data_IF_175600708559
#
_entry.id   IF_175600708559
#
_cell.length_a   1.000
_cell.length_b   1.000
_cell.length_c   1.000
_cell.angle_alpha   90.00
_cell.angle_beta   90.00
_cell.angle_gamma   90.00
#
_symmetry.space_group_name_H-M   'P 1'
#
loop_
_entity.id
_entity.type
_entity.pdbx_description
1 polymer ?
#
# COMPACT_ATOMS: atom_id res chain seq x y z
N UNK A 1 42.79 -32.15 -2.89
CA UNK A 1 41.96 -33.89 -2.29
C UNK A 1 42.25 -33.63 -0.97
N UNK A 2 43.52 -34.16 -0.20
CA UNK A 2 43.36 -34.32 1.04
C UNK A 2 42.51 -33.27 1.85
N UNK A 3 42.60 -32.33 1.99
CA UNK A 3 42.62 -31.22 2.20
C UNK A 3 41.09 -30.79 2.24
N UNK A 4 40.65 -30.87 1.31
CA UNK A 4 39.10 -30.96 1.19
C UNK A 4 38.34 -31.86 1.45
N UNK A 5 39.11 -32.85 1.63
CA UNK A 5 38.70 -34.39 2.46
C UNK A 5 38.55 -34.22 4.17
N UNK A 6 40.07 -33.82 4.33
CA UNK A 6 39.87 -32.86 5.85
C UNK A 6 38.61 -31.66 6.06
N UNK A 7 38.47 -30.55 5.47
CA UNK A 7 37.37 -30.07 5.08
C UNK A 7 35.89 -30.82 5.66
N UNK A 8 35.22 -31.61 4.69
CA UNK A 8 34.42 -32.55 4.55
C UNK A 8 34.32 -33.10 6.14
N UNK A 9 35.40 -33.69 6.51
CA UNK A 9 35.51 -34.41 7.56
C UNK A 9 35.02 -34.18 9.22
N UNK A 10 35.74 -32.35 9.08
CA UNK A 10 35.84 -31.27 9.86
C UNK A 10 34.31 -30.26 9.43
N UNK A 11 33.15 -30.63 8.35
CA UNK A 11 31.95 -29.89 8.57
C UNK A 11 31.40 -30.39 9.79
N UNK A 12 29.88 -29.25 9.99
CA UNK A 12 28.94 -29.98 10.48
C UNK A 12 27.62 -29.89 9.44
N UNK A 13 27.07 -31.11 8.77
CA UNK A 13 26.44 -31.17 7.83
C UNK A 13 24.85 -30.90 8.51
N UNK A 14 25.07 -31.56 10.04
CA UNK A 14 23.31 -30.67 10.43
C UNK A 14 23.13 -29.48 10.70
N UNK A 15 24.38 -28.75 11.18
CA UNK A 15 24.10 -27.50 11.27
C UNK A 15 23.95 -26.70 9.99
N UNK A 16 25.28 -26.94 8.85
CA UNK A 16 24.44 -26.57 7.53
C UNK A 16 23.00 -26.90 7.34
N UNK A 17 22.33 -27.77 7.00
CA UNK A 17 21.44 -28.19 6.49
C UNK A 17 20.21 -27.53 7.45
N UNK A 18 20.39 -27.46 8.43
CA UNK A 18 19.25 -26.24 9.25
C UNK A 18 19.54 -24.83 9.13
N UNK A 19 21.08 -24.08 9.34
CA UNK A 19 20.45 -22.72 8.71
C UNK A 19 20.29 -22.56 7.24
N UNK A 20 20.57 -23.54 6.60
CA UNK A 20 20.20 -23.60 4.65
C UNK A 20 18.71 -23.45 4.84
N UNK A 21 18.00 -24.33 5.82
CA UNK A 21 16.51 -24.13 6.10
C UNK A 21 15.82 -23.22 6.62
N UNK A 22 16.68 -22.63 7.24
CA UNK A 22 15.89 -21.49 7.86
C UNK A 22 15.93 -20.34 7.35
N UNK A 23 16.97 -20.27 6.19
CA UNK A 23 17.12 -19.58 4.93
C UNK A 23 16.30 -19.19 4.13
N UNK A 24 15.71 -20.85 3.64
CA UNK A 24 14.92 -21.29 2.65
C UNK A 24 13.03 -20.77 3.15
N UNK A 25 13.05 -20.90 4.64
CA UNK A 25 11.73 -20.67 4.75
C UNK A 25 11.74 -18.96 5.03
N UNK A 26 12.87 -17.89 5.06
CA UNK A 26 12.33 -16.91 5.18
C UNK A 26 11.64 -16.58 3.36
N UNK A 27 12.15 -17.20 2.58
CA UNK A 27 11.47 -17.00 1.40
C UNK A 27 10.12 -17.94 0.98
N UNK A 28 9.97 -18.50 2.12
CA UNK A 28 8.40 -19.43 1.43
C UNK A 28 9.40 -20.81 1.03
N UNK A 29 10.08 -20.90 1.09
CA UNK A 29 10.33 -22.37 0.01
C UNK A 29 10.80 -23.41 1.03
N UNK A 30 10.78 -24.80 0.37
CA UNK A 30 11.22 -25.82 0.75
C UNK A 30 12.80 -25.68 0.67
N UNK A 31 13.78 -26.29 1.05
CA UNK A 31 14.97 -26.35 0.50
C UNK A 31 15.51 -27.40 -0.57
N UNK A 32 15.82 -26.98 -1.34
CA UNK A 32 15.87 -28.09 -2.93
C UNK A 32 16.54 -29.50 -2.49
N UNK A 33 15.85 -30.16 -3.00
CA UNK A 33 16.07 -31.72 -2.85
C UNK A 33 17.87 -32.11 -3.13
N UNK A 34 18.07 -31.67 -4.10
CA UNK A 34 19.37 -31.64 -4.36
C UNK A 34 20.58 -31.43 -3.52
N UNK A 35 20.26 -30.03 -2.60
CA UNK A 35 20.71 -29.81 -1.21
C UNK A 35 20.80 -31.09 -0.31
N UNK A 36 19.58 -31.87 0.10
CA UNK A 36 19.07 -32.88 1.02
C UNK A 36 20.17 -33.64 0.32
N UNK A 37 20.68 -34.53 -0.77
CA UNK A 37 21.28 -34.95 -1.16
C UNK A 37 23.06 -35.03 -1.25
N UNK A 38 23.11 -33.42 -1.46
CA UNK A 38 24.85 -33.38 -1.51
C UNK A 38 24.81 -33.83 -0.08
N UNK A 39 24.19 -33.08 1.17
CA UNK A 39 24.07 -32.90 2.24
C UNK A 39 24.40 -34.57 3.25
N UNK A 40 23.63 -35.18 2.31
CA UNK A 40 23.60 -36.79 2.42
C UNK A 40 24.67 -37.51 2.78
N UNK A 41 25.42 -37.66 1.12
CA UNK A 41 27.17 -37.60 0.57
C UNK A 41 28.07 -37.42 1.67
N UNK A 42 27.88 -35.95 2.26
CA UNK A 42 28.57 -34.94 3.57
C UNK A 42 28.84 -36.15 4.82
N UNK A 43 27.36 -36.39 4.95
CA UNK A 43 27.38 -37.46 6.61
C UNK A 43 27.50 -38.77 6.32
N UNK A 44 27.72 -39.53 4.73
CA UNK A 44 28.22 -40.09 4.43
C UNK A 44 29.61 -40.60 4.66
N UNK A 45 30.76 -39.83 3.91
CA UNK A 45 31.71 -39.31 4.61
C UNK A 45 32.24 -39.27 5.49
N UNK A 46 31.58 -38.62 6.59
CA UNK A 46 32.07 -37.98 7.78
C UNK A 46 31.75 -39.78 8.83
N UNK A 47 30.65 -40.31 8.37
CA UNK A 47 30.60 -41.63 8.78
C UNK A 47 32.23 -42.53 8.96
N UNK A 48 32.94 -42.30 8.15
CA UNK A 48 34.20 -42.99 8.17
C UNK A 48 35.24 -42.39 9.41
N UNK A 49 34.73 -41.33 9.54
CA UNK A 49 35.84 -40.87 11.32
C UNK A 49 37.05 -39.94 10.69
N UNK A 50 37.59 -40.52 9.66
CA UNK A 50 38.85 -40.33 9.53
C UNK A 50 39.80 -40.81 7.91
N UNK A 51 40.72 -39.91 7.00
CA UNK A 51 41.41 -40.51 6.15
C UNK A 51 41.64 -41.57 5.89
N UNK A 52 42.04 -41.74 6.52
CA UNK A 52 43.00 -43.82 6.60
C UNK A 52 41.73 -44.75 6.60
N UNK A 53 40.73 -44.48 7.26
CA UNK A 53 39.52 -45.15 7.02
C UNK A 53 38.32 -44.68 5.75
N UNK A 54 38.16 -43.49 5.85
CA UNK A 54 37.58 -43.34 4.18
C UNK A 54 37.96 -43.95 2.55
N UNK A 55 39.69 -43.78 3.11
CA UNK A 55 40.34 -44.48 1.21
C UNK A 55 40.50 -45.84 1.79
N UNK A 56 40.72 -46.61 2.80
CA UNK A 56 40.35 -48.39 2.73
C UNK A 56 38.86 -48.77 2.74
N UNK A 57 37.74 -47.82 3.28
CA UNK A 57 36.49 -48.82 3.42
C UNK A 57 35.61 -48.46 2.44
N UNK A 58 35.91 -46.80 1.75
CA UNK A 58 35.01 -46.10 0.92
C UNK A 58 34.22 -46.92 -0.30
N UNK A 59 33.32 -46.79 -0.83
CA UNK A 59 32.49 -47.11 -2.03
C UNK A 59 33.52 -45.90 -2.84
N UNK A 60 34.14 -47.11 -4.19
CA UNK A 60 34.82 -46.22 -5.61
C UNK A 60 34.04 -44.86 -6.02
N UNK A 61 32.79 -44.69 -5.81
CA UNK A 61 32.36 -43.53 -5.92
C UNK A 61 32.31 -42.19 -5.57
N UNK A 62 32.59 -42.76 -3.69
CA UNK A 62 33.07 -42.08 -2.97
C UNK A 62 34.17 -41.42 -3.40
N UNK A 63 35.23 -42.04 -3.44
CA UNK A 63 36.83 -41.76 -3.56
C UNK A 63 36.83 -41.08 -4.76
N UNK A 64 35.99 -40.27 -5.54
CA UNK A 64 36.21 -39.78 -6.69
C UNK A 64 36.77 -38.55 -6.53
N UNK A 65 38.05 -38.09 -7.04
CA UNK A 65 38.34 -36.63 -6.99
C UNK A 65 37.49 -35.53 -6.68
N UNK A 66 37.10 -35.45 -8.00
CA UNK A 66 36.11 -34.53 -8.58
C UNK A 66 34.51 -34.30 -7.76
N UNK A 67 34.18 -35.60 -7.07
CA UNK A 67 32.76 -35.06 -6.41
C UNK A 67 33.52 -34.64 -4.98
N UNK A 68 35.26 -35.26 -4.51
CA UNK A 68 35.58 -34.70 -2.94
C UNK A 68 35.38 -32.80 -3.47
N UNK A 69 35.87 -32.62 -4.39
CA UNK A 69 36.19 -31.05 -4.67
C UNK A 69 34.60 -30.25 -5.04
N UNK A 70 34.09 -31.30 -5.72
CA UNK A 70 32.49 -30.35 -5.85
C UNK A 70 31.86 -30.19 -4.27
N UNK A 71 31.43 -31.18 -3.60
CA UNK A 71 31.81 -31.33 -1.60
C UNK A 71 32.01 -29.93 -1.07
N UNK A 72 33.22 -30.14 -1.17
CA UNK A 72 34.24 -28.98 -0.86
C UNK A 72 33.89 -27.60 -1.06
N UNK A 73 33.46 -27.83 -2.34
CA UNK A 73 33.44 -26.21 -2.99
C UNK A 73 31.86 -26.31 -2.51
N UNK A 74 31.04 -26.62 -2.49
CA UNK A 74 28.97 -26.57 -1.79
C UNK A 74 29.25 -25.80 -0.39
N UNK A 75 30.05 -26.82 0.42
CA UNK A 75 30.45 -26.28 1.86
C UNK A 75 30.98 -24.94 2.14
N UNK A 76 31.97 -24.49 1.44
CA UNK A 76 32.26 -23.10 1.18
C UNK A 76 31.19 -22.06 0.82
N UNK A 77 30.53 -22.60 -0.37
CA UNK A 77 29.57 -21.58 -0.88
C UNK A 77 28.44 -21.60 0.14
N UNK A 78 27.97 -22.54 0.91
CA UNK A 78 26.88 -22.59 2.05
C UNK A 78 27.37 -21.85 2.92
N UNK A 79 28.50 -21.60 3.22
CA UNK A 79 29.06 -21.01 4.40
C UNK A 79 28.75 -19.53 4.22
N UNK A 80 29.10 -19.13 2.99
CA UNK A 80 28.71 -18.16 2.44
C UNK A 80 27.85 -17.53 2.39
N UNK A 81 26.99 -18.46 1.52
CA UNK A 81 24.88 -17.72 1.73
C UNK A 81 24.82 -17.96 3.19
N UNK A 82 25.14 -18.60 4.40
CA UNK A 82 24.71 -18.48 5.42
C UNK A 82 25.26 -17.31 6.04
N UNK A 83 26.58 -16.66 5.64
CA UNK A 83 27.37 -15.65 5.99
C UNK A 83 25.94 -14.70 5.76
N UNK A 84 25.63 -14.66 4.51
CA UNK A 84 24.69 -13.16 4.15
C UNK A 84 23.15 -13.40 4.60
N UNK A 85 23.21 -13.92 5.76
CA UNK A 85 21.36 -14.53 6.36
C UNK A 85 20.68 -13.56 6.04
N UNK A 86 21.14 -12.31 6.71
CA UNK A 86 20.31 -11.01 7.05
C UNK A 86 20.10 -9.93 6.16
N UNK A 87 20.82 -9.86 4.94
CA UNK A 87 20.54 -9.47 3.73
C UNK A 87 19.89 -9.95 2.69
N UNK A 88 19.85 -11.87 2.81
CA UNK A 88 18.75 -12.77 2.15
C UNK A 88 17.46 -12.21 3.28
N UNK A 89 17.62 -12.02 4.40
CA UNK A 89 16.36 -12.00 4.71
C UNK A 89 15.49 -10.33 4.89
N UNK A 90 16.70 -9.77 4.40
CA UNK A 90 15.72 -8.31 4.12
C UNK A 90 15.33 -7.79 2.64
N UNK A 91 16.32 -9.26 1.79
CA UNK A 91 15.66 -9.45 0.34
C UNK A 91 14.41 -10.08 0.15
N UNK A 92 14.45 -11.25 1.10
CA UNK A 92 13.03 -11.61 0.90
C UNK A 92 11.70 -11.40 1.51
N UNK A 93 11.96 -10.14 2.79
CA UNK A 93 10.88 -9.30 3.46
C UNK A 93 10.51 -8.22 1.59
N UNK A 94 11.12 -7.74 1.46
CA UNK A 94 10.92 -7.22 -0.13
C UNK A 94 10.16 -7.57 -0.78
N UNK A 95 10.38 -9.33 -1.29
CA UNK A 95 9.82 -9.77 -2.42
C UNK A 95 7.98 -10.26 -1.69
N UNK A 96 7.95 -10.25 -0.72
CA UNK A 96 7.19 -10.19 -0.10
C UNK A 96 6.12 -9.12 0.95
N UNK A 97 6.27 -8.16 0.75
CA UNK A 97 5.76 -7.64 1.70
C UNK A 97 5.51 -5.81 0.70
N UNK A 98 6.38 -6.16 -0.06
CA UNK A 98 6.86 -4.71 -0.74
C UNK A 98 5.75 -4.83 -1.85
N UNK A 99 4.99 -3.80 -2.10
CA UNK A 99 3.38 -3.37 -2.81
C UNK A 99 4.57 -2.57 -4.12
N UNK A 100 4.69 -2.96 -5.54
CA UNK A 100 5.14 -2.48 -6.52
C UNK A 100 3.80 -1.50 -6.84
N UNK A 101 4.59 -0.73 -8.04
CA UNK A 101 3.81 0.36 -8.59
C UNK A 101 2.91 -0.40 -9.98
N UNK A 102 1.59 -0.16 -9.92
CA UNK A 102 0.92 -0.61 -10.92
C UNK A 102 1.45 0.10 -12.18
N UNK A 103 1.44 -0.66 -13.11
CA UNK A 103 1.70 -0.50 -14.52
C UNK A 103 3.46 -0.65 -14.83
N UNK A 104 3.99 -0.54 -13.77
CA UNK A 104 5.87 -0.31 -13.69
C UNK A 104 5.88 -2.05 -14.25
N UNK A 105 6.02 -1.79 -15.56
CA UNK A 105 6.56 -3.69 -16.16
C UNK A 105 7.75 -4.23 -16.03
N UNK A 106 8.45 -3.23 -15.71
CA UNK A 106 9.89 -3.31 -15.50
C UNK A 106 10.46 -3.73 -14.08
N UNK A 107 10.03 -3.16 -13.61
CA UNK A 107 9.89 -3.55 -11.65
C UNK A 107 9.20 -4.82 -11.41
N UNK A 108 8.22 -4.98 -11.72
CA UNK A 108 7.25 -6.10 -11.92
C UNK A 108 8.27 -7.31 -12.50
N UNK A 109 8.76 -7.19 -13.50
CA UNK A 109 9.34 -8.40 -14.28
C UNK A 109 10.81 -8.55 -13.39
N UNK A 110 11.96 -7.35 -12.85
CA UNK A 110 13.10 -7.59 -12.31
C UNK A 110 12.66 -8.22 -10.74
N UNK A 111 11.82 -8.21 -10.27
CA UNK A 111 11.20 -8.42 -8.90
C UNK A 111 11.02 -9.79 -9.23
N UNK A 112 10.13 -10.37 -10.34
CA UNK A 112 9.81 -11.65 -10.72
C UNK A 112 11.11 -12.71 -10.93
N UNK A 113 12.29 -11.66 -11.72
CA UNK A 113 13.29 -12.55 -12.07
C UNK A 113 14.07 -12.79 -10.56
N UNK A 114 14.23 -11.92 -9.53
CA UNK A 114 14.66 -12.17 -8.52
C UNK A 114 13.91 -13.37 -7.73
N UNK A 115 12.91 -13.40 -7.75
CA UNK A 115 11.80 -14.51 -6.85
C UNK A 115 12.48 -15.73 -7.59
N UNK A 116 12.77 -15.82 -8.53
CA UNK A 116 12.43 -16.92 -9.51
C UNK A 116 13.88 -17.28 -9.71
N UNK A 117 15.33 -16.70 -9.05
CA UNK A 117 16.77 -17.26 -8.86
C UNK A 117 16.79 -17.66 -7.11
N UNK A 118 15.82 -17.41 -6.27
CA UNK A 118 15.79 -18.14 -5.17
C UNK A 118 16.03 -19.26 -4.78
N UNK A 119 15.55 -20.17 -5.40
CA UNK A 119 15.47 -21.46 -5.28
C UNK A 119 16.80 -21.97 -6.02
N UNK A 120 18.04 -21.37 -6.85
CA UNK A 120 18.72 -21.53 -7.45
C UNK A 120 19.98 -21.24 -6.90
N UNK A 121 19.82 -19.90 -5.89
CA UNK A 121 20.97 -19.43 -5.03
C UNK A 121 21.60 -20.83 -3.70
N UNK A 122 20.48 -21.72 -3.93
CA UNK A 122 20.80 -23.23 -2.85
C UNK A 122 22.06 -24.12 -3.58
N UNK A 123 21.84 -24.06 -5.17
CA UNK A 123 21.92 -25.43 -6.13
C UNK A 123 23.40 -24.77 -6.79
N UNK A 124 23.75 -23.46 -6.69
CA UNK A 124 24.66 -22.60 -7.62
C UNK A 124 25.11 -21.84 -6.75
N UNK A 125 26.23 -21.58 -7.17
CA UNK A 125 26.97 -20.00 -6.58
C UNK A 125 26.89 -18.85 -7.32
N UNK A 126 25.23 -18.63 -6.86
CA UNK A 126 24.72 -17.48 -7.44
C UNK A 126 24.39 -15.93 -6.47
N UNK A 127 24.70 -16.59 -5.24
CA UNK A 127 24.16 -15.16 -4.31
C UNK A 127 24.91 -14.10 -4.22
N UNK A 128 25.88 -14.05 -5.25
CA UNK A 128 26.57 -12.20 -5.06
C UNK A 128 25.72 -11.73 -6.28
N UNK A 129 25.42 -12.72 -7.37
CA UNK A 129 24.41 -12.09 -8.75
C UNK A 129 23.30 -12.29 -7.96
N UNK A 130 22.43 -12.82 -7.53
CA UNK A 130 21.42 -12.37 -6.35
C UNK A 130 21.32 -10.97 -5.61
N UNK A 131 22.49 -11.17 -4.79
CA UNK A 131 22.46 -9.45 -4.12
C UNK A 131 22.59 -8.45 -4.85
N UNK A 132 23.35 -8.35 -5.75
CA UNK A 132 23.64 -7.37 -6.68
C UNK A 132 21.93 -6.97 -7.83
N UNK A 133 21.32 -7.96 -8.34
CA UNK A 133 20.42 -7.90 -8.55
C UNK A 133 19.01 -7.63 -7.85
N UNK A 134 19.37 -7.62 -6.53
CA UNK A 134 18.09 -7.29 -5.31
C UNK A 134 18.53 -5.84 -4.84
N UNK A 135 19.94 -5.34 -4.78
CA UNK A 135 20.05 -4.14 -4.75
C UNK A 135 19.80 -2.86 -6.13
N UNK A 136 19.54 -4.14 -6.94
CA UNK A 136 19.43 -3.18 -8.44
C UNK A 136 18.34 -3.04 -8.18
N UNK A 137 17.24 -3.36 -7.65
CA UNK A 137 15.34 -3.88 -7.77
C UNK A 137 15.03 -2.77 -6.79
N UNK A 138 15.77 -2.90 -5.18
CA UNK A 138 15.86 -1.86 -4.26
C UNK A 138 15.67 -0.60 -4.93
N UNK A 139 16.89 -0.04 -5.46
CA UNK A 139 17.55 1.21 -5.41
C UNK A 139 16.14 1.78 -7.12
N UNK A 140 15.87 1.30 -7.91
CA UNK A 140 15.00 1.58 -8.89
C UNK A 140 13.34 1.48 -7.78
N UNK A 141 12.76 0.34 -7.02
CA UNK A 141 11.68 0.54 -6.27
C UNK A 141 11.68 2.02 -5.46
N UNK A 142 12.85 2.18 -4.79
CA UNK A 142 13.03 3.19 -3.38
C UNK A 142 12.91 5.03 -4.76
N UNK A 143 13.43 4.71 -5.95
CA UNK A 143 13.50 5.90 -6.76
C UNK A 143 12.14 6.09 -7.63
N UNK A 144 11.02 4.99 -7.38
CA UNK A 144 9.84 5.47 -7.77
C UNK A 144 9.05 5.56 -6.39
N UNK A 145 9.48 4.92 -5.31
CA UNK A 145 8.44 5.50 -4.42
C UNK A 145 8.67 6.86 -3.75
N UNK A 146 9.63 7.13 -3.80
CA UNK A 146 9.69 8.70 -3.22
C UNK A 146 9.30 9.75 -4.27
N UNK A 147 9.14 9.01 -5.87
CA UNK A 147 8.52 10.51 -6.38
C UNK A 147 6.79 9.99 -6.50
N UNK A 148 6.70 8.66 -5.80
CA UNK A 148 4.65 8.35 -6.05
C UNK A 148 4.89 9.49 -4.50
N UNK A 149 5.37 9.24 -3.35
CA UNK A 149 5.29 10.13 -2.22
C UNK A 149 5.21 11.58 -2.46
N UNK A 150 5.88 12.28 -3.02
CA UNK A 150 6.06 13.16 -3.25
C UNK A 150 4.66 13.79 -4.00
N UNK A 151 4.96 13.31 -4.72
CA UNK A 151 3.59 13.48 -6.16
C UNK A 151 1.76 13.27 -5.76
N UNK A 152 1.72 12.25 -4.55
CA UNK A 152 0.79 11.98 -3.97
C UNK A 152 0.66 13.00 -2.68
N UNK A 153 1.37 13.27 -1.92
CA UNK A 153 1.29 14.72 -1.04
C UNK A 153 0.68 15.80 -1.75
N UNK A 154 1.31 16.11 -3.11
CA UNK A 154 1.00 17.45 -3.72
C UNK A 154 -0.33 17.30 -4.20
N UNK A 155 -1.19 16.06 -4.53
CA UNK A 155 -2.40 15.63 -5.05
C UNK A 155 -3.02 15.85 -3.92
N UNK A 156 -3.03 15.12 -2.87
CA UNK A 156 -3.70 15.89 -1.35
C UNK A 156 -3.60 17.35 -1.20
N UNK A 157 -2.54 17.90 -0.80
CA UNK A 157 -2.18 19.25 -0.58
C UNK A 157 -3.79 19.66 -1.81
N UNK A 158 -3.90 19.78 -2.95
CA UNK A 158 -4.58 20.18 -3.47
C UNK A 158 -6.45 19.84 -3.29
N UNK A 159 -6.54 19.15 -3.11
CA UNK A 159 -7.69 18.32 -2.41
C UNK A 159 -8.33 18.96 -1.20
N UNK A 160 -7.32 19.93 -0.29
CA UNK A 160 -7.56 20.42 1.21
C UNK A 160 -8.68 21.52 1.28
N UNK A 161 -8.40 22.30 0.23
CA UNK A 161 -9.61 23.59 0.22
C UNK A 161 -10.98 22.83 -0.07
N UNK A 162 -10.70 21.63 -1.68
CA UNK A 162 -12.15 21.05 -1.96
C UNK A 162 -12.82 19.72 -0.47
N UNK A 163 -12.26 19.80 0.17
CA UNK A 163 -12.47 19.13 1.37
C UNK A 163 -13.24 19.58 2.65
N UNK A 164 -12.61 20.70 2.67
CA UNK A 164 -13.52 22.14 3.67
C UNK A 164 -14.86 22.36 3.31
N UNK A 165 -14.74 22.74 1.87
CA UNK A 165 -15.88 23.19 1.14
C UNK A 165 -16.64 22.07 1.05
N UNK A 166 -16.42 20.81 0.63
CA UNK A 166 -17.56 19.65 0.97
C UNK A 166 -18.05 19.54 2.18
N UNK A 167 -17.01 19.45 3.43
CA UNK A 167 -17.97 19.15 4.88
C UNK A 167 -18.75 20.71 5.04
N UNK A 168 -18.35 22.16 4.60
CA UNK A 168 -19.49 23.41 4.63
C UNK A 168 -20.62 22.78 3.84
N UNK A 169 -20.63 22.10 2.95
CA UNK A 169 -21.73 21.66 1.89
C UNK A 169 -22.85 20.91 2.53
N UNK A 170 -22.23 20.02 3.45
CA UNK A 170 -22.20 18.70 3.81
C UNK A 170 -23.33 19.60 4.99
N UNK A 171 -22.98 20.55 6.21
CA UNK A 171 -23.24 20.84 7.17
C UNK A 171 -24.34 21.53 6.65
N UNK A 172 -24.72 22.55 5.37
CA UNK A 172 -25.48 22.65 4.78
C UNK A 172 -26.74 21.96 4.39
N UNK A 173 -26.42 21.05 4.32
CA UNK A 173 -27.40 20.46 3.44
C UNK A 173 -28.19 19.52 4.74
N UNK A 174 -27.50 19.12 5.76
CA UNK A 174 -28.07 18.31 6.57
C UNK A 174 -29.46 19.47 7.39
N UNK A 175 -28.59 20.52 7.69
CA UNK A 175 -29.41 21.55 8.25
C UNK A 175 -30.80 21.91 7.59
N UNK A 176 -30.36 21.79 6.07
CA UNK A 176 -31.85 22.25 5.34
C UNK A 176 -32.89 20.53 5.43
N UNK A 177 -32.11 19.75 5.38
CA UNK A 177 -32.93 18.07 5.47
C UNK A 177 -33.57 17.78 7.03
N UNK A 178 -33.39 18.78 7.73
CA UNK A 178 -34.24 19.28 9.24
C UNK A 178 -35.60 19.77 8.74
N UNK A 179 -35.61 20.43 7.97
CA UNK A 179 -36.95 20.92 7.06
C UNK A 179 -37.77 20.29 6.76
N UNK A 180 -38.75 19.87 6.75
CA UNK A 180 -39.67 18.41 6.58
C UNK A 180 -39.89 18.59 4.66
N UNK A 181 -40.27 19.91 4.36
CA UNK A 181 -40.15 20.04 2.76
C UNK A 181 -39.16 19.86 2.09
N UNK A 182 -38.05 19.80 2.59
CA UNK A 182 -36.58 19.56 2.05
C UNK A 182 -35.91 18.26 2.52
N UNK A 183 -36.55 17.39 3.22
CA UNK A 183 -35.95 16.06 3.98
C UNK A 183 -35.39 15.56 3.14
N UNK A 184 -36.37 14.94 1.83
CA UNK A 184 -36.37 13.58 0.93
C UNK A 184 -35.69 14.38 -0.43
N UNK A 185 -35.34 15.71 -0.72
CA UNK A 185 -34.08 16.08 -1.28
C UNK A 185 -32.64 16.36 -0.47
N UNK A 186 -32.82 16.21 0.03
CA UNK A 186 -31.00 16.50 1.36
C UNK A 186 -30.56 14.97 1.89
N UNK A 187 -31.38 14.36 1.15
CA UNK A 187 -30.65 12.89 1.93
C UNK A 187 -29.31 12.42 1.47
N UNK A 188 -28.07 12.60 2.33
CA UNK A 188 -26.73 11.70 1.69
C UNK A 188 -26.59 10.33 2.81
N UNK A 189 -25.99 9.53 1.81
CA UNK A 189 -25.87 7.77 2.48
C UNK A 189 -24.75 8.11 3.00
N UNK A 190 -23.81 8.64 2.23
CA UNK A 190 -22.35 7.87 2.44
C UNK A 190 -21.42 8.69 3.15
N UNK A 191 -22.09 9.42 4.67
CA UNK A 191 -21.36 10.06 5.06
C UNK A 191 -20.77 9.88 6.23
N UNK A 192 -20.64 8.46 6.43
CA UNK A 192 -19.83 7.54 7.79
C UNK A 192 -18.16 7.54 6.97
N UNK A 193 -18.96 6.46 5.58
CA UNK A 193 -17.34 6.07 4.71
C UNK A 193 -16.58 7.50 4.43
N UNK A 194 -17.21 8.81 4.20
CA UNK A 194 -16.50 10.22 4.26
C UNK A 194 -15.67 10.13 5.17
N UNK A 195 -15.79 10.22 6.58
CA UNK A 195 -15.86 10.51 7.85
C UNK A 195 -14.42 9.50 8.27
N UNK A 196 -14.99 7.91 7.48
CA UNK A 196 -13.53 7.41 7.82
C UNK A 196 -12.43 7.53 7.13
N UNK A 197 -12.51 7.87 5.63
CA UNK A 197 -11.80 7.92 4.59
C UNK A 197 -11.11 9.56 4.91
N UNK A 198 -11.44 10.84 5.66
CA UNK A 198 -10.64 11.92 6.03
C UNK A 198 -9.25 11.55 6.48
N UNK A 199 -8.65 10.98 7.17
CA UNK A 199 -7.03 10.78 7.83
C UNK A 199 -6.84 10.01 6.57
N UNK A 200 -6.96 9.65 5.82
CA UNK A 200 -5.98 9.01 4.21
C UNK A 200 -6.04 10.15 3.44
N UNK A 201 -6.92 11.43 3.18
CA UNK A 201 -7.09 12.57 2.34
C UNK A 201 -5.76 13.53 3.01
N UNK A 202 -5.43 13.63 4.34
CA UNK A 202 -4.46 14.26 4.82
C UNK A 202 -2.68 14.35 4.58
N UNK A 203 -2.26 15.06 3.74
CA UNK A 203 -1.00 15.19 3.21
C UNK A 203 0.12 14.66 3.97
N UNK A 204 0.60 14.07 3.98
CA UNK A 204 2.41 13.14 4.85
C UNK A 204 2.96 14.43 4.91
N UNK A 205 3.25 15.16 6.06
CA UNK A 205 3.98 16.05 6.60
C UNK A 205 6.22 15.68 6.59
N UNK A 206 6.16 14.82 6.22
CA UNK A 206 7.48 13.57 6.79
C UNK A 206 8.13 13.71 5.07
N UNK A 207 9.13 13.91 5.15
CA UNK A 207 10.14 13.88 3.86
C UNK A 207 10.70 12.57 4.11
N UNK A 208 10.16 11.11 3.46
CA UNK A 208 11.64 10.07 3.40
C UNK A 208 12.32 10.66 2.59
N UNK A 209 13.69 9.59 3.23
CA UNK A 209 14.28 9.43 2.35
C UNK A 209 14.63 8.35 1.85
N UNK A 210 16.03 7.85 1.05
CA UNK A 210 16.15 6.77 0.22
C UNK A 210 16.07 5.46 1.43
N UNK A 211 17.13 5.69 2.49
CA UNK A 211 17.53 5.14 3.57
C UNK A 211 15.69 4.26 4.32
N UNK A 212 15.18 5.60 4.62
CA UNK A 212 13.66 5.01 5.09
C UNK A 212 13.11 3.91 4.33
N UNK A 213 12.84 4.51 2.75
CA UNK A 213 12.63 3.06 2.08
C UNK A 213 13.61 2.07 1.63
N UNK A 214 14.83 2.00 1.91
CA UNK A 214 15.19 0.82 1.59
C UNK A 214 15.26 -0.02 2.77
N UNK A 215 14.30 0.17 3.98
CA UNK A 215 14.15 -0.41 5.38
C UNK A 215 13.25 -1.15 5.59
N UNK A 216 12.20 0.15 5.27
CA UNK A 216 10.71 -0.51 5.38
C UNK A 216 10.04 -0.85 4.42
N UNK A 217 10.34 0.08 3.10
CA UNK A 217 9.47 0.24 1.72
C UNK A 217 9.00 0.95 1.72
N UNK A 218 8.30 1.88 2.85
CA UNK A 218 6.95 2.57 2.91
C UNK A 218 7.68 3.73 3.80
N UNK A 219 7.02 4.98 3.72
CA UNK A 219 7.74 5.92 4.04
C UNK A 219 7.01 5.81 6.25
N UNK A 220 7.89 5.98 6.76
CA UNK A 220 7.71 5.50 8.38
C UNK A 220 6.56 6.30 9.24
N UNK A 221 6.19 7.49 8.48
CA UNK A 221 4.88 8.17 9.11
C UNK A 221 3.63 7.72 8.81
N UNK A 222 3.42 7.73 7.38
CA UNK A 222 1.79 7.84 6.58
C UNK A 222 1.77 5.83 6.38
N UNK A 223 3.06 5.48 6.01
CA UNK A 223 2.93 3.75 5.37
C UNK A 223 2.20 4.11 4.05
N UNK A 224 2.33 4.12 3.74
CA UNK A 224 1.17 4.48 1.90
C UNK A 224 2.02 3.80 1.21
N UNK A 225 1.10 3.49 0.64
CA UNK A 225 1.81 2.14 -1.18
C UNK A 225 1.18 3.04 -2.12
N UNK A 226 1.66 2.05 -3.27
CA UNK A 226 1.03 2.36 -4.43
C UNK A 226 -0.47 2.50 -4.50
N UNK A 227 -1.00 1.45 -3.95
CA UNK A 227 -2.72 1.36 -3.54
C UNK A 227 -3.23 2.58 -3.68
N UNK A 228 -2.68 3.45 -2.47
CA UNK A 228 -3.08 4.66 -1.80
C UNK A 228 -3.57 5.68 -2.64
N UNK A 229 -2.83 5.34 -4.06
CA UNK A 229 -3.32 6.52 -5.58
C UNK A 229 -5.14 6.40 -5.66
N UNK A 230 -5.97 5.33 -5.74
CA UNK A 230 -6.88 5.31 -5.70
C UNK A 230 -7.68 6.41 -4.91
N UNK A 231 -6.86 6.68 -3.59
CA UNK A 231 -7.85 7.03 -2.93
C UNK A 231 -8.18 8.89 -2.96
N UNK A 232 -7.78 9.59 -4.71
CA UNK A 232 -8.21 10.71 -4.89
C UNK A 232 -9.42 10.26 -5.67
N UNK A 233 -9.50 9.32 -6.66
CA UNK A 233 -11.09 8.77 -6.88
C UNK A 233 -12.01 9.03 -6.52
N UNK A 234 -11.34 8.10 -5.02
CA UNK A 234 -12.52 7.96 -4.33
C UNK A 234 -13.05 9.26 -3.51
N UNK A 235 -12.63 10.37 -3.29
CA UNK A 235 -13.07 11.17 -3.13
C UNK A 235 -13.28 12.35 -4.04
N UNK A 236 -12.84 12.64 -5.26
CA UNK A 236 -13.68 12.99 -6.64
C UNK A 236 -14.95 12.31 -7.02
N UNK A 237 -15.26 10.91 -6.40
CA UNK A 237 -16.97 10.06 -6.79
C UNK A 237 -17.66 10.63 -5.65
N UNK A 238 -17.31 10.64 -4.44
CA UNK A 238 -17.92 11.00 -3.34
C UNK A 238 -18.45 12.95 -3.62
N UNK A 239 -17.04 13.52 -3.76
CA UNK A 239 -17.31 14.88 -3.65
C UNK A 239 -18.89 15.73 -5.22
N UNK A 240 -18.39 14.33 -6.69
CA UNK A 240 -20.07 14.95 -7.46
C UNK A 240 -21.07 13.95 -6.81
N UNK A 241 -20.85 13.05 -6.02
CA UNK A 241 -22.39 12.69 -5.39
C UNK A 241 -22.91 13.35 -4.44
N UNK A 242 -22.65 14.18 -4.10
CA UNK A 242 -22.59 15.15 -2.58
C UNK A 242 -22.78 16.48 -3.16
N UNK A 243 -22.23 16.70 -4.09
CA UNK A 243 -22.41 18.19 -5.18
C UNK A 243 -23.99 17.97 -5.57
N UNK A 244 -24.03 16.98 -6.27
CA UNK A 244 -25.03 17.05 -6.93
C UNK A 244 -26.45 16.74 -5.74
N UNK A 245 -26.54 15.99 -4.78
CA UNK A 245 -27.60 16.12 -3.34
C UNK A 245 -27.68 17.66 -2.93
N UNK A 246 -26.04 18.47 -2.72
CA UNK A 246 -26.59 19.91 -2.84
C UNK A 246 -26.89 20.91 -3.45
N UNK A 247 -26.84 20.82 -4.71
CA UNK A 247 -27.52 21.37 -5.84
C UNK A 247 -28.93 20.95 -5.85
N UNK A 248 -29.57 19.78 -5.24
CA UNK A 248 -30.97 19.47 -5.69
C UNK A 248 -31.84 20.01 -4.54
N UNK A 249 -30.68 19.70 -3.00
CA UNK A 249 -30.94 20.81 -2.09
C UNK A 249 -31.81 22.40 -2.10
N UNK A 250 -30.61 23.01 -3.25
CA UNK A 250 -30.17 24.23 -2.74
C UNK A 250 -31.63 24.87 -4.13
N UNK A 251 -31.97 24.13 -5.21
CA UNK A 251 -32.94 24.25 -6.22
C UNK A 251 -34.29 24.34 -4.98
N UNK A 252 -34.99 23.00 -3.99
CA UNK A 252 -35.52 22.51 -3.26
C UNK A 252 -35.94 23.72 -2.66
N UNK A 253 -35.15 24.22 -1.35
CA UNK A 253 -35.18 25.87 -1.10
C UNK A 253 -35.60 26.46 -2.02
N UNK A 254 -34.75 27.20 -3.25
CA UNK A 254 -35.48 28.22 -3.39
C UNK A 254 -36.46 28.45 -3.79
N UNK A 255 -37.09 26.93 -4.69
CA UNK A 255 -37.99 27.17 -4.90
C UNK A 255 -39.77 27.09 -3.88
N UNK A 256 -39.18 26.28 -3.01
CA UNK A 256 -40.14 26.76 -1.94
C UNK A 256 -40.18 28.41 -0.73
N UNK A 257 -38.95 28.81 -1.22
CA UNK A 257 -38.83 29.93 -0.43
C UNK A 257 -39.67 30.94 -1.27
N UNK A 258 -39.43 30.82 -2.44
CA UNK A 258 -40.12 31.59 -3.51
C UNK A 258 -41.84 31.29 -3.84
N UNK A 259 -42.08 30.70 -3.49
CA UNK A 259 -43.48 30.00 -3.29
C UNK A 259 -43.84 30.41 -2.42
N UNK A 260 -43.41 30.88 -0.77
CA UNK A 260 -43.74 30.92 -0.02
C UNK A 260 -44.34 32.58 0.17
N UNK A 261 -43.04 33.36 -0.38
CA UNK A 261 -42.95 34.79 -1.23
C UNK A 261 -44.10 35.33 -2.07
N UNK A 262 -44.49 34.57 -2.61
CA UNK A 262 -45.59 34.52 -3.68
C UNK A 262 -47.10 34.52 -3.05
N UNK A 263 -46.81 33.73 -2.09
CA UNK A 263 -48.50 33.31 -1.43
C UNK A 263 -48.60 34.25 -0.10
N UNK A 264 -47.51 34.86 0.48
CA UNK A 264 -47.32 35.79 1.33
C UNK A 264 -47.47 37.37 1.26
N UNK A 265 -47.08 37.69 0.25
CA UNK A 265 -46.71 39.00 -0.03
C UNK A 265 -48.00 39.47 -0.49
N UNK A 266 -48.54 40.90 -0.62
CA UNK A 266 -49.58 41.84 -0.81
C UNK A 266 -49.15 42.45 -2.34
N UNK A 267 -48.11 42.43 -2.49
CA UNK A 267 -47.45 43.32 -3.92
C UNK A 267 -47.14 42.26 -4.87
N UNK A 268 -47.37 42.55 -5.88
CA UNK A 268 -46.79 41.39 -6.73
C UNK A 268 -45.76 41.18 -7.66
N UNK A 269 -45.16 42.56 -7.99
CA UNK A 269 -44.15 42.90 -7.95
C UNK A 269 -42.81 43.02 -7.43
N UNK A 270 -43.24 43.09 -6.60
CA UNK A 270 -41.98 43.34 -4.89
C UNK A 270 -41.70 41.38 -4.70
N UNK A 271 -42.63 40.80 -4.55
CA UNK A 271 -42.79 39.71 -4.89
C UNK A 271 -41.98 38.89 -6.01
N UNK A 272 -42.15 39.27 -7.01
CA UNK A 272 -41.94 38.82 -8.34
C UNK A 272 -39.99 38.85 -8.02
N UNK A 273 -39.60 40.62 -7.99
CA UNK A 273 -38.49 40.89 -7.83
C UNK A 273 -37.59 39.82 -6.70
N UNK A 274 -38.09 39.90 -5.15
CA UNK A 274 -37.61 38.73 -4.23
C UNK A 274 -37.49 37.37 -4.42
N UNK A 275 -38.67 37.05 -4.94
CA UNK A 275 -38.45 35.53 -5.95
C UNK A 275 -37.32 35.60 -6.96
N UNK A 276 -36.69 36.31 -7.63
CA UNK A 276 -36.01 36.11 -8.41
C UNK A 276 -34.42 36.55 -7.78
N UNK A 277 -34.81 37.35 -7.02
CA UNK A 277 -33.13 37.48 -5.91
C UNK A 277 -33.03 35.97 -5.22
N UNK A 278 -34.35 35.20 -4.95
CA UNK A 278 -34.31 34.15 -4.03
C UNK A 278 -33.61 32.93 -5.41
N UNK A 279 -34.37 33.31 -6.72
CA UNK A 279 -33.89 31.99 -7.80
C UNK A 279 -32.15 32.22 -8.25
N UNK A 280 -31.77 32.49 -7.65
CA UNK A 280 -29.85 33.06 -7.90
C UNK A 280 -29.39 31.92 -6.60
N UNK A 281 -28.92 30.95 -7.17
CA UNK A 281 -28.74 29.69 -6.06
C UNK A 281 -27.07 29.83 -5.70
N UNK A 282 -26.16 30.90 -6.19
CA UNK A 282 -24.71 31.30 -6.54
C UNK A 282 -24.43 32.27 -5.11
N UNK A 283 -26.16 32.88 -5.43
CA UNK A 283 -25.85 34.25 -3.99
C UNK A 283 -26.24 33.27 -2.72
N UNK A 284 -27.14 32.60 -3.24
CA UNK A 284 -28.11 31.95 -1.28
C UNK A 284 -26.71 31.30 -0.87
N UNK A 285 -25.94 30.47 -1.39
CA UNK A 285 -24.86 29.46 -2.02
C UNK A 285 -23.42 30.40 -0.91
N UNK A 286 -23.16 31.86 -1.19
CA UNK A 286 -22.57 32.57 -1.12
C UNK A 286 -22.07 33.02 0.55
N UNK A 287 -23.82 33.16 0.76
CA UNK A 287 -24.36 34.08 2.55
C UNK A 287 -25.05 32.90 3.21
N UNK A 288 -24.83 31.75 2.59
CA UNK A 288 -25.43 30.47 3.72
C UNK A 288 -24.71 30.60 5.17
N UNK A 289 -25.27 31.36 6.18
CA UNK A 289 -24.77 31.08 7.92
C UNK A 289 -25.87 30.31 8.85
N UNK A 290 -24.75 29.90 9.53
CA UNK A 290 -26.38 29.42 11.05
C UNK A 290 -27.25 30.21 11.06
N UNK A 291 -27.48 31.36 11.33
CA UNK A 291 -28.78 32.08 11.37
C UNK A 291 -29.59 32.74 10.26
N UNK A 292 -28.82 32.27 9.22
CA UNK A 292 -29.59 32.24 8.02
C UNK A 292 -30.14 31.14 7.84
N UNK A 293 -29.92 29.86 7.87
CA UNK A 293 -30.84 28.64 8.12
C UNK A 293 -31.46 28.42 8.95
N UNK A 294 -31.58 29.38 10.25
CA UNK A 294 -32.45 29.36 11.60
C UNK A 294 -33.44 30.04 11.24
N UNK A 295 -33.11 31.10 10.39
CA UNK A 295 -34.55 32.00 9.95
C UNK A 295 -35.19 31.50 8.71
N UNK A 296 -34.33 30.69 7.64
CA UNK A 296 -35.31 29.70 6.57
C UNK A 296 -36.00 28.52 7.11
N UNK A 297 -35.64 27.82 8.30
CA UNK A 297 -36.53 26.77 9.27
C UNK A 297 -37.77 27.63 9.80
N UNK A 298 -37.74 28.95 10.26
CA UNK A 298 -38.89 29.33 10.65
C UNK A 298 -40.07 29.73 9.40
N UNK A 299 -39.12 30.71 8.30
CA UNK A 299 -40.51 30.97 7.11
C UNK A 299 -40.96 29.64 6.55
N UNK A 300 -40.06 28.33 6.76
CA UNK A 300 -40.64 27.18 5.66
C UNK A 300 -41.07 26.28 6.51
N UNK A 301 -41.23 26.10 7.99
CA UNK A 301 -41.29 25.45 9.01
C UNK A 301 -42.89 25.90 9.79
N UNK A 302 -43.41 27.59 9.35
CA UNK A 302 -44.53 28.55 10.18
C UNK A 302 -45.62 27.98 8.44
N UNK A 303 -45.49 27.81 7.34
CA UNK A 303 -45.92 27.60 6.75
C UNK A 303 -46.57 25.88 6.85
N UNK A 304 -46.23 25.21 7.30
CA UNK A 304 -46.71 23.57 7.47
C UNK A 304 -47.62 23.84 8.65
N UNK A 305 -47.85 25.10 9.21
CA UNK A 305 -48.88 24.99 10.25
C UNK A 305 -50.26 25.84 9.89
N UNK A 306 -49.83 25.80 8.84
CA UNK A 306 -51.33 27.05 8.30
C UNK A 306 -52.47 26.36 7.33
N UNK A 307 -52.82 24.73 7.60
CA UNK A 307 -53.94 24.18 6.97
C UNK A 307 -54.81 24.27 7.71
#
# INVERSE_FOLDING_TARGET
MKDDLIKLLNSSPESLELELANIASVFEIQLPEKVHQLISKIKEIQSYKNIDNFYKNAPEELCKPQLILELSDFVDYWNKLISKRDELAHAAKFLTEAVLPPGNLRLSFMAKTLSAMVESIFTSPLVDEFMERFDAVLSEYTAEYLKFHVEHNRNLEKLSDKIDELKSRHEITCALAEIELLKNYCEIKDREEFELLLPGWEPCKYIPKAEDIEQEFVCPECHRTFTDAGIITVFDDIYRRWETVFLRCMRALSYNLSKVILESEKDPLRSLLDSIAVSDLSKIRSIMSPELLERIKKVLGESSSSE
#
